data_IF_521352200394
#
_entry.id   IF_521352200394
#
_cell.length_a   1.000
_cell.length_b   1.000
_cell.length_c   1.000
_cell.angle_alpha   90.00
_cell.angle_beta   90.00
_cell.angle_gamma   90.00
#
_symmetry.space_group_name_H-M   'P 1'
#
loop_
_entity.id
_entity.type
_entity.pdbx_description
1 polymer ?
#
# COMPACT_ATOMS: atom_id res chain seq x y z
N UNK A 1 11.65 2.75 -13.04
CA UNK A 1 10.41 2.38 -13.88
C UNK A 1 10.45 0.87 -13.18
N UNK A 2 9.74 0.50 -13.21
CA UNK A 2 8.90 -0.68 -12.41
C UNK A 2 9.26 -1.56 -14.04
N UNK A 3 10.05 -2.69 -13.94
CA UNK A 3 9.76 -3.36 -15.13
C UNK A 3 8.42 -3.88 -14.80
N UNK A 4 8.59 -4.78 -16.06
CA UNK A 4 7.14 -5.65 -15.87
C UNK A 4 6.83 -6.74 -15.22
N UNK A 5 6.15 -6.75 -14.06
CA UNK A 5 6.29 -7.74 -13.12
C UNK A 5 5.55 -8.63 -13.31
N UNK A 6 6.13 -9.74 -13.29
CA UNK A 6 5.34 -11.33 -13.25
C UNK A 6 4.96 -12.03 -12.58
N UNK A 7 4.17 -12.62 -12.00
CA UNK A 7 4.34 -13.38 -11.51
C UNK A 7 3.58 -14.99 -11.83
N UNK A 8 4.09 -16.05 -11.37
CA UNK A 8 3.31 -17.15 -12.64
C UNK A 8 1.93 -18.16 -11.60
N UNK A 9 1.87 -17.30 -10.56
CA UNK A 9 1.19 -17.80 -9.86
C UNK A 9 0.67 -17.55 -8.60
N UNK A 10 -0.33 -17.08 -7.89
CA UNK A 10 -0.28 -17.09 -6.43
C UNK A 10 0.34 -18.57 -5.29
N UNK A 11 -0.17 -19.09 -5.57
CA UNK A 11 0.97 -20.32 -4.58
C UNK A 11 2.33 -20.90 -5.02
N UNK A 12 2.72 -20.53 -6.13
CA UNK A 12 4.07 -20.50 -6.07
C UNK A 12 5.12 -19.33 -5.90
N UNK A 13 4.30 -18.21 -5.92
CA UNK A 13 5.08 -16.86 -5.63
C UNK A 13 4.41 -15.97 -4.58
N UNK A 14 3.85 -16.62 -3.94
CA UNK A 14 3.01 -15.88 -2.48
C UNK A 14 4.11 -14.85 -1.69
N UNK A 15 5.66 -15.36 -1.65
CA UNK A 15 6.26 -14.68 -0.97
C UNK A 15 6.74 -13.56 -1.53
N UNK A 16 6.83 -13.21 -2.52
CA UNK A 16 7.00 -12.37 -3.72
C UNK A 16 6.56 -11.29 -3.81
N UNK A 17 5.06 -12.07 -4.14
CA UNK A 17 3.97 -10.97 -3.93
C UNK A 17 3.77 -10.66 -2.84
N UNK A 18 4.18 -10.58 -1.68
CA UNK A 18 3.83 -9.82 -0.04
C UNK A 18 5.35 -9.00 -0.15
N UNK A 19 6.26 -9.34 -0.53
CA UNK A 19 7.21 -8.61 -0.67
C UNK A 19 7.19 -7.26 -1.31
N UNK A 20 6.73 -7.31 -3.07
CA UNK A 20 6.27 -6.61 -3.67
C UNK A 20 5.57 -6.05 -3.20
N UNK A 21 4.14 -5.98 -2.00
CA UNK A 21 3.33 -5.10 -1.53
C UNK A 21 3.84 -4.33 -0.99
N UNK A 22 4.71 -5.16 0.12
CA UNK A 22 5.22 -4.42 1.11
C UNK A 22 6.06 -2.90 0.68
N UNK A 23 7.13 -3.59 -0.46
CA UNK A 23 7.85 -2.54 -1.26
C UNK A 23 7.28 -1.52 -1.46
N UNK A 24 6.33 -1.31 -2.47
CA UNK A 24 5.36 -0.73 -2.97
C UNK A 24 4.43 0.27 -1.63
N UNK A 25 4.02 0.10 -0.54
CA UNK A 25 3.39 0.23 0.42
C UNK A 25 4.73 1.31 0.83
N UNK A 26 5.53 0.95 1.09
CA UNK A 26 6.64 2.05 1.68
C UNK A 26 7.54 2.83 0.86
N UNK A 27 7.30 2.98 -0.39
CA UNK A 27 8.06 3.66 -1.61
C UNK A 27 6.55 4.83 -1.85
N UNK A 28 5.54 4.23 -1.16
CA UNK A 28 4.21 5.28 -1.73
C UNK A 28 4.07 6.03 0.19
N UNK A 29 4.53 5.37 1.13
CA UNK A 29 4.38 6.28 2.35
C UNK A 29 5.76 6.93 2.37
N UNK A 30 7.04 6.50 1.79
CA UNK A 30 7.99 7.58 1.70
C UNK A 30 7.56 9.02 0.83
N UNK A 31 6.75 8.50 0.08
CA UNK A 31 6.33 9.69 -1.00
C UNK A 31 5.24 10.68 -0.46
N UNK A 32 3.98 9.64 0.60
CA UNK A 32 3.10 10.87 1.17
C UNK A 32 4.05 11.54 2.49
N UNK A 33 5.29 11.15 3.27
CA UNK A 33 5.69 11.59 4.26
C UNK A 33 6.47 13.02 3.68
N UNK A 34 6.85 13.02 2.53
CA UNK A 34 7.58 13.61 1.78
C UNK A 34 6.23 15.09 1.56
N UNK A 35 5.64 14.40 1.05
CA UNK A 35 4.60 15.51 0.59
C UNK A 35 3.38 16.44 1.88
N UNK A 36 3.46 15.16 2.98
CA UNK A 36 2.45 15.97 4.23
C UNK A 36 3.64 16.17 5.51
N UNK A 37 4.64 16.32 5.42
CA UNK A 37 5.76 16.53 6.30
C UNK A 37 5.30 17.75 7.15
N UNK A 38 4.86 18.87 6.35
CA UNK A 38 5.12 20.13 7.20
C UNK A 38 3.35 20.46 7.39
N UNK A 39 2.56 19.28 7.45
CA UNK A 39 0.71 19.37 7.59
C UNK A 39 1.00 18.68 8.82
N UNK A 40 -0.40 19.02 9.81
CA UNK A 40 -0.51 18.44 10.78
C UNK A 40 -1.21 16.69 10.93
N UNK A 41 -0.60 16.10 11.50
CA UNK A 41 -0.69 14.68 11.53
C UNK A 41 -2.53 14.14 11.47
N UNK A 42 -3.47 14.85 11.99
CA UNK A 42 -4.49 14.91 11.91
C UNK A 42 -5.12 14.71 10.18
N UNK A 43 -4.30 16.05 9.83
CA UNK A 43 -4.87 16.73 8.16
C UNK A 43 -3.54 15.80 7.45
N UNK A 44 -2.92 14.85 7.87
CA UNK A 44 -2.01 13.88 7.12
C UNK A 44 -2.75 12.76 6.94
N UNK A 45 -3.27 12.40 7.99
CA UNK A 45 -4.03 11.11 8.22
C UNK A 45 -5.08 10.95 7.14
N UNK A 46 -5.80 12.09 7.50
CA UNK A 46 -7.23 12.38 6.47
C UNK A 46 -6.73 11.93 5.11
N UNK A 47 -5.50 12.66 4.43
CA UNK A 47 -5.30 12.62 2.86
C UNK A 47 -4.82 11.47 2.68
N UNK A 48 -3.96 10.46 3.65
CA UNK A 48 -3.86 9.14 3.26
C UNK A 48 -5.14 8.13 3.12
N UNK A 49 -6.20 8.19 3.88
CA UNK A 49 -7.18 7.49 3.92
C UNK A 49 -7.97 8.06 2.48
N UNK A 50 -7.80 9.17 1.88
CA UNK A 50 -8.35 9.36 0.34
C UNK A 50 -7.68 8.91 -0.80
N UNK A 51 -6.61 8.38 -0.67
CA UNK A 51 -5.53 7.25 -1.86
C UNK A 51 -6.23 5.99 -2.59
N UNK A 52 -6.69 5.86 -3.23
CA UNK A 52 -7.09 4.48 -3.91
C UNK A 52 -5.81 3.61 -4.09
N UNK A 53 -5.67 2.95 -2.52
CA UNK A 53 -4.58 2.13 -2.44
C UNK A 53 -4.51 0.71 -3.40
N UNK A 54 -6.05 0.17 -2.91
CA UNK A 54 -6.34 -1.21 -4.14
C UNK A 54 -6.18 -0.41 -5.41
N UNK A 55 -6.62 0.12 -5.88
CA UNK A 55 -6.88 0.43 -7.61
C UNK A 55 -5.35 0.76 -7.67
N UNK A 56 -4.31 1.23 -7.32
CA UNK A 56 -3.44 1.73 -7.25
C UNK A 56 -2.61 0.66 -7.72
N UNK A 57 -2.33 -0.72 -6.84
CA UNK A 57 -1.76 -2.10 -6.92
C UNK A 57 -3.12 -3.01 -8.37
N UNK A 58 -3.98 -2.68 -8.49
CA UNK A 58 -4.62 -3.33 -10.09
C UNK A 58 -4.14 -2.51 -10.64
N UNK A 59 -3.32 -1.09 -11.15
CA UNK A 59 -2.75 -0.39 -12.25
C UNK A 59 -1.44 -0.93 -12.22
N UNK A 60 -0.84 -0.99 -11.36
CA UNK A 60 0.68 -1.56 -11.33
C UNK A 60 0.63 -3.55 -12.06
N UNK A 61 -0.45 -4.37 -11.11
CA UNK A 61 -0.58 -5.63 -11.56
C UNK A 61 -1.20 -5.38 -12.71
N UNK A 62 -1.96 -4.63 -13.52
CA UNK A 62 -2.79 -5.15 -14.92
C UNK A 62 -1.93 -6.18 -15.30
N UNK A 63 -2.94 -7.23 -15.98
CA UNK A 63 -2.43 -8.07 -17.00
C UNK A 63 -2.03 -9.66 -16.10
N UNK A 64 -1.68 -9.41 -14.59
CA UNK A 64 -1.71 -10.44 -14.30
C UNK A 64 -2.67 -11.23 -13.32
N UNK A 65 -2.87 -12.48 -13.39
CA UNK A 65 -3.54 -13.05 -12.52
C UNK A 65 -4.69 -13.02 -11.36
N UNK A 66 -6.33 -12.68 -11.82
CA UNK A 66 -6.53 -12.46 -11.04
C UNK A 66 -6.91 -12.33 -9.40
N UNK A 67 -6.41 -13.42 -8.75
CA UNK A 67 -6.34 -13.90 -8.09
C UNK A 67 -5.22 -13.15 -7.09
N UNK A 68 -3.75 -13.24 -7.52
CA UNK A 68 -2.84 -12.83 -7.61
C UNK A 68 -3.37 -10.75 -7.39
N UNK A 69 -4.01 -10.48 -8.22
CA UNK A 69 -4.39 -9.17 -7.90
C UNK A 69 -5.21 -8.74 -6.67
N UNK A 70 -6.49 -9.92 -6.54
CA UNK A 70 -7.34 -9.40 -5.31
C UNK A 70 -6.31 -9.79 -4.10
N UNK A 71 -5.69 -10.74 -4.44
CA UNK A 71 -4.31 -11.18 -3.02
C UNK A 71 -3.74 -9.74 -2.74
N UNK A 72 -3.07 -9.07 -4.07
CA UNK A 72 -1.89 -8.29 -3.56
C UNK A 72 -3.25 -7.25 -2.90
N UNK A 73 -4.25 -6.57 -3.70
CA UNK A 73 -5.29 -5.54 -2.87
C UNK A 73 -5.44 -5.74 -1.35
N UNK A 74 -5.49 -7.01 -1.32
CA UNK A 74 -5.73 -7.06 0.43
C UNK A 74 -5.20 -6.52 1.09
N UNK A 75 -3.87 -7.09 0.94
CA UNK A 75 -2.31 -6.78 1.45
C UNK A 75 -2.35 -5.43 1.23
N UNK A 76 -2.29 -4.98 0.58
CA UNK A 76 -2.12 -3.61 0.61
C UNK A 76 -3.00 -2.54 1.29
N UNK A 77 -4.47 -2.94 1.44
CA UNK A 77 -5.38 -2.58 2.37
C UNK A 77 -4.90 -2.67 3.90
N UNK A 78 -4.76 -3.97 4.26
CA UNK A 78 -4.20 -4.16 5.43
C UNK A 78 -3.16 -3.24 5.75
N UNK A 79 -2.24 -3.19 4.97
CA UNK A 79 -0.91 -2.64 5.41
C UNK A 79 -1.52 -1.07 5.80
N UNK A 80 -2.36 -0.68 4.79
CA UNK A 80 -2.65 1.05 5.13
C UNK A 80 -3.38 0.73 6.54
N UNK A 81 -4.41 -0.16 7.02
CA UNK A 81 -5.28 0.21 8.51
C UNK A 81 -4.46 0.37 9.02
N UNK A 82 -3.46 -0.80 9.39
CA UNK A 82 -2.03 -0.94 10.23
C UNK A 82 -1.67 0.08 10.37
N UNK A 83 -1.08 1.04 9.66
CA UNK A 83 -0.56 2.27 9.61
C UNK A 83 -1.45 3.55 9.83
N UNK A 84 -2.62 3.46 9.52
CA UNK A 84 -3.44 4.74 9.76
C UNK A 84 -4.16 4.36 11.45
N UNK A 85 -4.08 2.96 12.08
CA UNK A 85 -3.96 2.49 13.53
C UNK A 85 -2.87 3.16 14.27
N UNK A 86 -1.52 3.08 13.74
CA UNK A 86 -0.41 3.51 14.21
C UNK A 86 -0.67 5.03 14.38
N UNK A 87 -1.21 5.76 13.42
CA UNK A 87 -0.95 7.19 13.42
C UNK A 87 -1.79 7.64 14.51
N UNK A 88 -3.12 7.12 14.09
CA UNK A 88 -4.47 7.77 15.63
C UNK A 88 -4.10 7.24 16.72
N UNK A 89 -3.17 6.10 16.87
CA UNK A 89 -2.61 6.31 18.73
C UNK A 89 -2.33 7.10 18.63
N UNK A 90 -0.73 8.12 18.01
CA UNK A 90 -0.18 9.00 18.50
C UNK A 90 -1.33 10.41 18.88
N UNK A 91 -2.23 10.14 17.91
CA UNK A 91 -3.26 11.49 18.15
C UNK A 91 -4.00 11.36 19.60
N UNK A 92 -4.38 9.92 19.99
CA UNK A 92 -4.96 9.95 21.55
C UNK A 92 -4.20 9.83 22.15
N UNK A 93 -2.66 10.06 22.05
CA UNK A 93 -1.47 10.35 23.36
C UNK A 93 -1.37 11.46 23.63
N UNK A 94 -2.02 12.90 22.79
CA UNK A 94 -2.05 14.32 22.95
C UNK A 94 -3.26 14.88 24.27
#
# INVERSE_FOLDING_TARGET
MFGTIRFNSLENDMEDIEEWVATFFGQMMNTCNAFFATLPLAEAIERIELIPWAELVREQLQGQDQEIIEFATERITELKEMELAHYRAYLDLE
#
